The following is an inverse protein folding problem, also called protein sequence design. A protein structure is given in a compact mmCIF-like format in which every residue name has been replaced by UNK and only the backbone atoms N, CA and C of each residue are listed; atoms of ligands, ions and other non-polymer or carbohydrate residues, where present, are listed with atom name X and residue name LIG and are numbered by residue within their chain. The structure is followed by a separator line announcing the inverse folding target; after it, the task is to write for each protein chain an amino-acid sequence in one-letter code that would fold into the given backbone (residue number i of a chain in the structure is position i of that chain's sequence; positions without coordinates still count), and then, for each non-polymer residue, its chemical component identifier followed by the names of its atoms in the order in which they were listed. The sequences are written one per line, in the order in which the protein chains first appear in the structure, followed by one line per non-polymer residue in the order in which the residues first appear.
data_IF_346840863797
#
_entry.id   IF_346840863797
#
_cell.length_a   1.000
_cell.length_b   1.000
_cell.length_c   1.000
_cell.angle_alpha   90.00
_cell.angle_beta   90.00
_cell.angle_gamma   90.00
#
_symmetry.space_group_name_H-M   'P 1'
#
loop_
_entity.id
_entity.type
_entity.pdbx_description
1 polymer ?
#
# COMPACT_ATOMS: atom_id res chain seq x y z
N UNK A 1 -24.21 7.91 3.86
CA UNK A 1 -23.56 6.58 4.43
C UNK A 1 -22.40 6.31 3.50
N UNK A 2 -21.16 5.91 3.90
CA UNK A 2 -20.61 5.02 3.11
C UNK A 2 -20.79 3.39 3.44
N UNK A 3 -20.68 3.16 2.11
CA UNK A 3 -20.77 1.56 2.31
C UNK A 3 -19.86 1.24 1.96
N UNK A 4 -18.99 -0.15 1.78
CA UNK A 4 -18.16 -1.11 1.20
C UNK A 4 -18.28 -1.10 -0.31
N UNK A 5 -19.96 -1.24 -0.07
CA UNK A 5 -19.91 -1.58 -1.80
C UNK A 5 -19.93 -0.02 -2.76
N UNK A 6 -20.03 0.93 -1.66
CA UNK A 6 -19.68 2.24 -2.62
C UNK A 6 -17.94 2.50 -3.12
N UNK A 7 -17.32 1.68 -2.27
CA UNK A 7 -15.62 1.52 -2.28
C UNK A 7 -14.67 0.58 -2.89
N UNK A 8 -15.78 -0.73 -3.25
CA UNK A 8 -15.06 -1.78 -3.97
C UNK A 8 -15.59 -1.67 -5.29
N UNK A 9 -14.89 -2.52 -6.29
CA UNK A 9 -14.86 -2.48 -8.05
C UNK A 9 -16.27 -3.78 -7.98
N UNK A 10 -16.24 -4.46 -6.77
CA UNK A 10 -17.32 -5.74 -6.88
C UNK A 10 -18.55 -4.86 -6.63
N UNK A 11 -18.56 -3.70 -5.51
CA UNK A 11 -19.58 -3.23 -5.62
C UNK A 11 -20.74 -4.23 -4.80
N UNK A 12 -20.16 -4.47 -3.86
CA UNK A 12 -20.75 -5.32 -2.62
C UNK A 12 -20.76 -4.91 -1.52
N UNK A 13 -20.87 -4.86 -0.52
CA UNK A 13 -20.25 -4.72 1.43
C UNK A 13 -21.60 -3.75 1.95
N UNK A 14 -21.57 -3.86 3.32
CA UNK A 14 -22.48 -3.50 4.23
C UNK A 14 -21.90 -1.76 4.70
N UNK A 15 -22.58 -0.98 5.34
CA UNK A 15 -22.36 -0.09 5.94
C UNK A 15 -20.82 0.25 6.71
N UNK A 16 -20.33 1.24 6.50
CA UNK A 16 -19.53 1.57 7.41
C UNK A 16 -19.78 2.45 8.15
N UNK A 17 -19.53 2.51 9.87
CA UNK A 17 -19.64 2.91 10.91
C UNK A 17 -19.07 4.41 10.63
N UNK A 18 -17.64 4.36 10.61
CA UNK A 18 -16.85 5.55 9.76
C UNK A 18 -15.44 5.19 8.91
N UNK A 19 -15.64 6.01 7.83
CA UNK A 19 -14.74 6.25 6.99
C UNK A 19 -13.96 7.49 6.80
N UNK A 20 -12.42 7.41 6.74
CA UNK A 20 -11.75 8.18 6.96
C UNK A 20 -11.06 8.28 6.01
N UNK A 21 -10.20 9.01 5.02
CA UNK A 21 -9.71 9.69 3.79
C UNK A 21 -8.79 10.63 4.34
N UNK A 22 -7.27 10.24 5.11
CA UNK A 22 -6.71 11.13 5.82
C UNK A 22 -5.59 11.39 4.42
N UNK A 23 -4.75 12.86 3.91
CA UNK A 23 -3.77 13.48 3.45
C UNK A 23 -2.58 13.77 3.75
N UNK A 24 -2.42 13.54 4.75
CA UNK A 24 -0.91 13.55 5.75
C UNK A 24 -0.97 12.01 6.11
N UNK A 25 0.42 11.73 6.46
CA UNK A 25 0.99 11.00 6.73
C UNK A 25 0.78 10.96 8.33
N UNK A 26 0.54 12.23 9.39
CA UNK A 26 -0.17 12.27 10.64
C UNK A 26 -1.45 11.53 10.61
N UNK A 27 -2.00 12.45 9.72
CA UNK A 27 -3.50 12.20 10.00
C UNK A 27 -3.74 10.78 9.29
N UNK A 28 -2.65 9.97 9.36
CA UNK A 28 -3.15 8.26 8.34
C UNK A 28 -2.50 7.73 10.13
N UNK A 29 -1.66 7.94 10.87
CA UNK A 29 -1.26 7.63 12.04
C UNK A 29 -2.33 7.74 13.31
N UNK A 30 -2.86 8.94 13.18
CA UNK A 30 -3.89 9.56 14.18
C UNK A 30 -5.11 8.68 14.25
N UNK A 31 -5.71 8.67 12.62
CA UNK A 31 -6.97 7.70 12.48
C UNK A 31 -6.56 5.95 13.05
N UNK A 32 -5.66 5.52 13.06
CA UNK A 32 -5.25 4.09 13.17
C UNK A 32 -5.38 4.27 14.70
N UNK A 33 -4.20 4.88 15.51
CA UNK A 33 -3.93 4.77 16.68
C UNK A 33 -5.61 5.64 17.55
N UNK A 34 -6.20 6.23 16.85
CA UNK A 34 -7.51 6.94 17.73
C UNK A 34 -8.60 5.23 17.51
N UNK A 35 -8.55 4.35 16.16
CA UNK A 35 -9.25 3.83 16.48
C UNK A 35 -8.69 2.15 17.46
N UNK A 36 -7.20 1.72 17.49
CA UNK A 36 -7.03 1.14 18.42
C UNK A 36 -7.22 1.77 19.94
N UNK A 37 -6.73 2.90 20.06
CA UNK A 37 -7.07 3.37 21.31
C UNK A 37 -8.48 3.12 21.87
N UNK A 38 -9.60 3.15 20.92
CA UNK A 38 -10.71 2.73 21.29
C UNK A 38 -11.10 1.32 21.25
N UNK A 39 -10.14 0.17 20.56
CA UNK A 39 -10.61 -1.15 20.48
C UNK A 39 -11.57 -1.51 19.53
N UNK A 40 -11.47 -0.69 18.74
CA UNK A 40 -11.90 -0.87 17.35
C UNK A 40 -12.07 -1.27 16.23
N UNK A 41 -12.82 -2.07 15.26
CA UNK A 41 -12.15 -2.86 14.20
C UNK A 41 -11.95 -1.82 13.22
N UNK A 42 -10.47 -1.93 13.06
CA UNK A 42 -9.68 -1.69 12.00
C UNK A 42 -9.68 -1.80 10.73
N UNK A 43 -10.06 -1.59 9.37
CA UNK A 43 -9.73 -1.98 8.15
C UNK A 43 -8.96 -0.83 7.21
N UNK A 44 -7.78 -0.87 6.64
CA UNK A 44 -7.10 0.18 5.43
C UNK A 44 -7.17 -0.91 4.17
N UNK A 45 -8.07 0.08 3.14
CA UNK A 45 -8.03 -0.20 2.42
C UNK A 45 -7.21 0.72 1.31
N UNK A 46 -7.06 0.14 0.01
CA UNK A 46 -6.23 0.66 -1.14
C UNK A 46 -7.63 1.07 -1.71
N UNK A 47 -7.30 0.65 -3.45
CA UNK A 47 -8.31 1.27 -3.95
C UNK A 47 -9.37 0.18 -4.58
N UNK A 48 -9.88 -0.62 -3.37
CA UNK A 48 -11.01 -1.18 -3.61
C UNK A 48 -11.32 -2.72 -4.46
N UNK A 49 -10.29 -3.01 -5.34
CA UNK A 49 -10.33 -3.63 -6.54
C UNK A 49 -9.69 -5.46 -6.26
N UNK A 50 -9.37 -5.40 -5.11
CA UNK A 50 -9.43 -7.01 -4.53
C UNK A 50 -10.26 -7.13 -3.43
N UNK A 51 -11.21 -6.78 -2.97
CA UNK A 51 -11.86 -6.83 -1.67
C UNK A 51 -13.14 -7.21 -1.85
N UNK A 52 -13.81 -8.50 -1.52
CA UNK A 52 -14.79 -9.11 -1.52
C UNK A 52 -15.29 -8.75 -0.04
N UNK A 53 -16.11 -8.16 0.26
CA UNK A 53 -17.27 -7.79 1.99
C UNK A 53 -18.38 -8.05 1.99
N UNK A 54 -18.73 -8.81 2.86
CA UNK A 54 -20.03 -9.36 3.20
C UNK A 54 -21.07 -7.80 3.62
N UNK A 55 -22.14 -8.00 3.60
CA UNK A 55 -23.09 -6.75 3.19
C UNK A 55 -23.63 -6.98 4.99
N UNK A 56 -22.96 -7.20 5.81
CA UNK A 56 -23.51 -6.60 7.10
C UNK A 56 -22.55 -5.69 7.29
N UNK A 57 -23.27 -4.84 8.61
CA UNK A 57 -22.34 -3.68 9.38
C UNK A 57 -20.93 -3.73 9.65
N UNK A 58 -20.61 -2.78 9.14
CA UNK A 58 -18.94 -2.97 9.96
C UNK A 58 -19.02 -1.75 10.55
N UNK A 59 -18.85 -2.38 11.74
CA UNK A 59 -19.03 -1.21 13.51
C UNK A 59 -17.33 -0.60 13.60
N UNK A 60 -16.58 -0.37 12.80
CA UNK A 60 -15.45 0.03 13.04
C UNK A 60 -14.96 1.20 12.03
N UNK A 61 -13.64 1.39 11.86
CA UNK A 61 -13.17 2.58 11.51
C UNK A 61 -12.47 2.14 9.62
N UNK A 62 -12.92 2.45 8.54
CA UNK A 62 -12.46 2.36 7.75
C UNK A 62 -11.47 3.36 7.21
N UNK A 63 -10.36 3.33 6.85
CA UNK A 63 -9.16 3.75 6.59
C UNK A 63 -8.77 4.12 4.69
N UNK A 64 -8.81 4.88 4.03
CA UNK A 64 -8.32 4.99 2.95
C UNK A 64 -7.54 5.71 2.82
N UNK A 65 -5.84 5.77 2.54
CA UNK A 65 -4.59 6.15 2.36
C UNK A 65 -5.05 7.55 0.93
N UNK A 66 -5.30 8.57 1.05
CA UNK A 66 -5.71 9.98 0.15
C UNK A 66 -4.27 10.73 -0.03
N UNK A 67 -3.14 10.28 0.72
CA UNK A 67 -1.99 10.76 0.06
C UNK A 67 -1.50 10.35 -1.44
N UNK A 68 -1.22 11.27 -2.03
CA UNK A 68 -0.69 11.17 -3.61
C UNK A 68 0.71 12.04 -3.78
N UNK A 69 1.41 12.25 -3.43
CA UNK A 69 2.98 12.22 -3.43
C UNK A 69 3.59 11.45 -4.31
N UNK A 70 4.55 11.73 -5.57
CA UNK A 70 5.25 11.17 -6.07
C UNK A 70 6.43 12.10 -5.91
N UNK A 71 7.85 11.60 -5.39
CA UNK A 71 9.08 12.10 -5.70
C UNK A 71 10.17 11.45 -6.28
N UNK A 72 11.27 12.51 -7.07
CA UNK A 72 12.32 12.16 -7.26
C UNK A 72 13.51 12.13 -6.51
N UNK A 73 14.06 11.83 -5.28
CA UNK A 73 15.17 11.96 -4.47
C UNK A 73 16.13 12.78 -4.81
N UNK A 74 16.77 12.06 -5.65
CA UNK A 74 18.25 12.02 -6.15
C UNK A 74 17.97 12.69 -7.47
N UNK A 75 18.71 13.76 -7.94
CA UNK A 75 19.02 14.84 -8.96
C UNK A 75 19.76 14.34 -9.71
N UNK A 76 20.88 13.10 -9.32
CA UNK A 76 22.01 12.23 -9.67
C UNK A 76 21.98 10.91 -9.30
N UNK A 77 20.85 10.42 -10.47
CA UNK A 77 21.02 8.60 -9.95
C UNK A 77 22.49 8.41 -9.56
N UNK A 78 22.46 7.28 -9.25
CA UNK A 78 23.69 6.67 -8.69
C UNK A 78 23.77 5.65 -10.16
N UNK A 79 25.31 5.30 -10.78
CA UNK A 79 25.34 4.70 -11.11
C UNK A 79 26.06 3.18 -10.61
N UNK A 80 25.40 2.24 -10.64
CA UNK A 80 25.42 0.58 -10.46
C UNK A 80 25.75 -0.56 -11.48
N UNK A 81 26.71 -0.84 -11.77
CA UNK A 81 27.11 -1.74 -12.99
C UNK A 81 26.99 -1.47 -14.36
N UNK A 82 27.43 -0.42 -14.31
CA UNK A 82 27.01 0.72 -15.50
C UNK A 82 25.67 1.36 -16.09
N UNK A 83 24.96 0.89 -14.74
CA UNK A 83 22.94 1.50 -15.12
C UNK A 83 22.97 2.71 -14.14
N UNK A 84 22.12 3.23 -14.52
CA UNK A 84 21.63 4.27 -13.59
C UNK A 84 20.62 4.11 -13.05
N UNK A 85 20.47 3.65 -11.44
CA UNK A 85 19.18 3.52 -10.17
C UNK A 85 18.83 4.60 -10.17
N UNK A 86 16.94 4.96 -10.60
CA UNK A 86 16.33 5.81 -10.15
C UNK A 86 15.67 5.68 -8.71
N UNK A 87 15.94 6.21 -8.04
CA UNK A 87 15.28 5.97 -6.67
C UNK A 87 13.55 6.54 -6.36
N UNK A 88 12.63 6.30 -6.86
CA UNK A 88 11.27 6.99 -6.67
C UNK A 88 10.24 6.87 -5.31
N UNK A 89 9.84 7.78 -4.93
CA UNK A 89 9.36 7.49 -3.33
C UNK A 89 8.00 8.29 -3.99
N UNK A 90 6.93 7.10 -4.03
CA UNK A 90 5.53 7.22 -3.96
C UNK A 90 4.50 6.61 -2.59
N UNK A 91 4.09 7.28 -2.25
CA UNK A 91 2.76 7.63 -1.00
C UNK A 91 2.40 6.29 -1.61
N UNK A 92 1.56 5.84 -0.56
CA UNK A 92 0.84 4.55 -0.64
C UNK A 92 -0.40 4.61 -0.98
N UNK A 93 -1.19 5.92 -1.40
CA UNK A 93 -3.01 6.29 -1.56
C UNK A 93 -2.45 6.52 -3.35
N UNK A 94 -1.26 6.89 -3.46
CA UNK A 94 -1.16 6.88 -5.11
C UNK A 94 -1.81 6.08 -6.09
N UNK A 95 -2.56 6.69 -6.87
CA UNK A 95 -3.19 5.43 -7.78
C UNK A 95 -1.60 4.55 -8.72
N UNK A 96 -1.77 3.45 -8.58
CA UNK A 96 -0.91 2.54 -9.49
C UNK A 96 -0.76 2.77 -10.91
N UNK A 97 -1.50 2.94 -11.44
CA UNK A 97 -1.42 3.54 -12.83
C UNK A 97 -0.92 4.90 -13.42
N UNK A 98 -1.12 5.84 -12.73
CA UNK A 98 -0.54 7.56 -12.37
C UNK A 98 0.87 7.01 -12.11
N UNK A 99 1.14 6.19 -10.83
CA UNK A 99 2.90 5.66 -10.78
C UNK A 99 3.45 5.44 -12.07
N UNK A 100 2.86 4.39 -12.63
CA UNK A 100 3.60 3.71 -13.83
C UNK A 100 3.88 4.71 -14.79
N UNK A 101 2.60 5.48 -15.10
CA UNK A 101 2.83 6.49 -15.97
C UNK A 101 3.77 7.63 -15.75
N UNK A 102 4.13 7.74 -14.68
CA UNK A 102 5.19 8.89 -13.75
C UNK A 102 6.36 7.83 -14.33
N UNK A 103 6.84 7.18 -13.95
CA UNK A 103 7.57 6.51 -13.94
C UNK A 103 8.39 6.05 -15.43
N UNK A 104 7.65 5.63 -16.47
CA UNK A 104 7.67 5.65 -17.85
C UNK A 104 7.89 7.09 -18.77
N UNK A 105 7.37 8.41 -18.39
CA UNK A 105 7.83 9.27 -18.60
C UNK A 105 9.03 9.93 -18.24
N UNK A 106 9.29 9.48 -16.90
CA UNK A 106 11.06 9.59 -16.80
C UNK A 106 12.14 8.77 -17.38
N UNK A 107 11.51 7.64 -18.30
CA UNK A 107 12.14 7.01 -19.41
C UNK A 107 12.86 5.53 -18.00
N UNK A 108 12.22 5.19 -16.92
CA UNK A 108 12.60 4.36 -16.20
C UNK A 108 11.95 3.40 -16.56
N UNK A 109 12.90 2.27 -16.20
CA UNK A 109 12.10 0.61 -16.61
C UNK A 109 11.71 -0.26 -15.19
N UNK A 110 10.74 -1.35 -15.51
CA UNK A 110 10.83 -2.25 -14.06
C UNK A 110 9.26 -2.27 -13.58
N UNK A 111 8.66 -1.66 -14.04
CA UNK A 111 6.99 -1.29 -13.56
C UNK A 111 6.37 -1.40 -14.86
N UNK A 112 6.68 -1.07 -16.21
CA UNK A 112 5.66 -0.48 -17.34
C UNK A 112 5.03 -1.58 -17.82
N UNK A 113 5.43 -2.92 -17.02
CA UNK A 113 4.44 -4.07 -17.71
C UNK A 113 3.26 -4.26 -16.45
N UNK A 114 3.07 -3.46 -15.83
CA UNK A 114 1.98 -3.88 -14.81
C UNK A 114 1.51 -2.67 -14.95
N UNK A 115 1.49 -1.75 -15.75
CA UNK A 115 0.25 -0.60 -16.33
C UNK A 115 -1.11 -1.70 -16.19
N UNK A 116 -2.00 -0.77 -15.90
CA UNK A 116 -3.34 -0.55 -16.01
C UNK A 116 -4.16 -1.64 -14.86
N UNK A 117 -3.21 -1.92 -14.15
CA UNK A 117 -3.32 -3.22 -12.77
C UNK A 117 -4.12 -1.86 -12.09
N UNK A 118 -5.63 -2.28 -11.45
CA UNK A 118 -6.03 -1.44 -10.96
C UNK A 118 -5.56 -1.08 -9.19
N UNK A 119 -5.60 -0.03 -8.65
CA UNK A 119 -5.56 -0.16 -7.16
C UNK A 119 -4.53 0.92 -6.73
N UNK A 120 -3.48 1.19 -5.91
CA UNK A 120 -2.91 2.10 -5.12
C UNK A 120 -1.36 1.33 -5.10
N UNK A 121 -0.33 2.19 -4.92
CA UNK A 121 1.06 2.10 -4.76
C UNK A 121 1.31 0.82 -3.57
N UNK A 122 0.77 1.53 -2.69
CA UNK A 122 0.98 0.62 -1.20
C UNK A 122 0.19 -0.98 -1.26
N UNK A 123 -1.03 -0.91 -1.43
CA UNK A 123 -1.57 -1.91 -1.97
C UNK A 123 -0.91 -2.74 -2.85
N UNK A 124 -0.14 -2.21 -3.87
CA UNK A 124 0.72 -3.51 -5.09
C UNK A 124 1.39 -4.15 -4.49
N UNK A 125 1.96 -4.01 -3.53
CA UNK A 125 3.62 -4.25 -2.48
C UNK A 125 2.74 -5.16 -1.91
N UNK A 126 1.77 -5.01 -0.97
CA UNK A 126 1.12 -5.93 -0.07
C UNK A 126 0.52 -7.01 -0.92
N UNK A 127 0.63 -6.91 -1.97
CA UNK A 127 -0.16 -8.06 -2.92
C UNK A 127 0.62 -8.81 -4.05
N UNK A 128 1.71 -8.27 -3.60
CA UNK A 128 3.10 -8.27 -5.01
C UNK A 128 2.44 -8.44 -6.13
N UNK A 129 1.66 -7.19 -6.91
CA UNK A 129 1.35 -7.34 -7.94
C UNK A 129 2.28 -7.72 -9.52
N UNK A 130 1.53 -8.38 -10.33
CA UNK A 130 2.31 -8.94 -11.29
C UNK A 130 1.81 -9.02 -12.49
N UNK A 131 2.26 -8.96 -13.74
CA UNK A 131 1.92 -8.81 -15.01
C UNK A 131 2.63 -9.47 -16.24
N UNK A 132 2.46 -10.19 -17.18
CA UNK A 132 3.43 -10.05 -18.11
C UNK A 132 5.06 -10.22 -17.75
N UNK A 133 5.18 -11.23 -16.58
CA UNK A 133 6.60 -11.24 -16.63
C UNK A 133 7.06 -10.26 -15.17
N UNK A 134 6.16 -9.74 -15.27
CA UNK A 134 7.24 -8.67 -14.35
C UNK A 134 6.09 -8.67 -12.65
N UNK A 135 6.94 -8.45 -11.56
CA UNK A 135 6.40 -8.12 -10.46
C UNK A 135 6.86 -7.02 -9.28
N UNK A 136 5.97 -6.54 -8.73
CA UNK A 136 6.49 -5.18 -8.19
C UNK A 136 7.92 -5.62 -7.31
N UNK A 137 7.66 -6.67 -6.58
CA UNK A 137 8.88 -6.89 -6.09
C UNK A 137 10.15 -6.56 -6.24
N UNK A 138 10.25 -6.76 -7.84
CA UNK A 138 11.40 -6.64 -8.89
C UNK A 138 12.01 -5.29 -9.05
N UNK A 139 10.90 -4.14 -8.32
CA UNK A 139 11.28 -2.65 -8.43
C UNK A 139 11.21 -2.22 -7.41
N UNK A 140 10.88 -2.80 -6.05
CA UNK A 140 10.46 -2.34 -4.61
C UNK A 140 12.40 -2.01 -3.97
N UNK A 141 12.80 -1.49 -3.18
CA UNK A 141 13.89 -1.29 -2.75
C UNK A 141 13.56 -1.24 -1.32
N UNK A 142 12.54 -0.76 -0.99
CA UNK A 142 12.22 -0.32 0.41
C UNK A 142 10.68 -0.20 0.88
N UNK A 143 10.05 -0.22 2.13
CA UNK A 143 8.93 0.10 2.16
C UNK A 143 8.37 1.01 3.92
N UNK A 144 8.31 2.35 3.75
CA UNK A 144 8.17 2.63 5.24
C UNK A 144 6.57 1.96 5.80
N UNK A 145 6.00 1.49 6.74
CA UNK A 145 5.32 1.14 7.33
C UNK A 145 5.41 1.80 8.96
N UNK A 146 4.08 1.66 9.12
CA UNK A 146 3.52 1.97 10.55
C UNK A 146 3.19 0.84 11.68
N UNK A 147 4.04 0.40 12.59
CA UNK A 147 3.70 -0.70 13.17
C UNK A 147 2.84 0.02 14.85
N UNK A 148 1.78 -0.27 14.23
CA UNK A 148 0.49 -0.19 15.56
C UNK A 148 1.04 -0.47 16.97
N UNK A 149 1.55 -1.77 17.14
CA UNK A 149 1.94 -2.55 18.24
C UNK A 149 3.16 -1.68 19.33
N UNK A 150 4.17 -1.49 18.29
CA UNK A 150 5.31 -0.63 19.19
C UNK A 150 5.31 0.67 18.68
N UNK A 151 4.26 0.89 17.55
CA UNK A 151 3.83 2.75 17.74
C UNK A 151 5.11 3.40 17.17
N UNK A 152 5.83 2.80 15.97
CA UNK A 152 6.84 3.18 14.86
C UNK A 152 7.05 3.35 13.89
N UNK A 153 7.80 4.11 13.13
CA UNK A 153 7.88 3.89 12.11
C UNK A 153 9.00 2.65 11.81
N UNK A 154 8.64 1.42 10.57
CA UNK A 154 9.59 0.67 10.18
C UNK A 154 10.23 1.22 9.00
N UNK A 155 11.05 0.76 8.64
CA UNK A 155 12.08 0.62 6.91
C UNK A 155 11.87 -0.42 6.84
N UNK A 156 11.14 -1.36 6.08
CA UNK A 156 11.78 -2.21 5.63
C UNK A 156 11.89 -2.84 4.15
N UNK A 157 13.33 -3.37 4.35
CA UNK A 157 13.63 -3.59 3.33
C UNK A 157 12.98 -4.89 1.84
N UNK A 158 13.31 -4.46 1.11
CA UNK A 158 12.62 -5.87 -0.05
C UNK A 158 13.03 -6.76 0.28
N UNK A 159 13.98 -6.82 0.63
CA UNK A 159 14.53 -8.69 0.68
C UNK A 159 14.33 -9.16 2.43
N UNK A 160 13.74 -8.03 3.32
CA UNK A 160 12.63 -8.94 4.31
C UNK A 160 10.84 -8.82 4.27
N UNK A 161 11.03 -8.34 2.76
CA UNK A 161 9.49 -8.11 2.80
C UNK A 161 8.62 -9.81 2.53
N UNK A 162 9.73 -10.74 2.23
CA UNK A 162 9.19 -12.22 1.77
C UNK A 162 8.34 -12.64 0.79
N UNK A 163 8.07 -11.42 -0.35
CA UNK A 163 7.68 -11.73 -1.83
C UNK A 163 7.74 -13.07 -2.42
N UNK A 164 6.76 -13.05 -3.00
CA UNK A 164 6.44 -14.64 -3.42
C UNK A 164 5.44 -14.30 -4.30
N UNK A 165 4.91 -15.11 -4.88
CA UNK A 165 3.69 -15.37 -5.76
C UNK A 165 2.12 -15.01 -5.20
N UNK A 166 1.98 -13.72 -5.40
CA UNK A 166 0.95 -12.89 -5.11
C UNK A 166 0.77 -12.70 -3.45
N UNK A 167 2.30 -12.57 -2.33
CA UNK A 167 2.64 -12.66 -1.51
C UNK A 167 3.72 -11.68 -1.28
N UNK A 168 2.98 -11.32 0.02
CA UNK A 168 4.62 -10.17 0.94
C UNK A 168 4.14 -10.75 2.44
N UNK A 169 5.29 -10.32 3.20
CA UNK A 169 5.42 -10.01 4.72
C UNK A 169 3.84 -9.70 4.98
N UNK A 170 3.68 -8.58 4.47
CA UNK A 170 2.21 -7.68 5.16
C UNK A 170 1.41 -8.26 4.81
N UNK A 171 0.80 -8.89 4.02
CA UNK A 171 -0.38 -9.50 3.52
C UNK A 171 0.20 -10.81 4.25
N UNK A 172 0.79 -11.39 4.95
CA UNK A 172 0.37 -12.86 5.67
C UNK A 172 0.99 -12.04 7.44
N UNK A 173 1.30 -11.34 7.73
CA UNK A 173 0.94 -10.74 8.82
C UNK A 173 -0.45 -10.33 9.35
N UNK A 174 -1.47 -10.03 7.85
CA UNK A 174 -3.45 -9.37 7.88
C UNK A 174 -3.47 -10.73 8.17
N UNK A 175 -3.50 -11.65 8.28
CA UNK A 175 -4.35 -12.83 8.15
C UNK A 175 -3.30 -14.21 9.02
N UNK A 176 -1.98 -14.10 9.30
CA UNK A 176 -1.57 -15.18 10.51
C UNK A 176 -0.91 -14.34 11.76
N UNK A 177 -1.79 -14.69 13.02
CA UNK A 177 -1.19 -14.70 14.15
C UNK A 177 0.51 -15.86 13.94
N UNK A 178 1.42 -15.21 14.92
CA UNK A 178 2.75 -14.16 14.53
C UNK A 178 3.37 -15.02 14.17
N UNK A 179 4.22 -14.78 13.45
CA UNK A 179 5.48 -15.07 13.23
C UNK A 179 6.32 -13.63 12.82
N UNK A 180 5.88 -12.87 12.05
CA UNK A 180 6.06 -11.49 12.45
C UNK A 180 5.34 -10.64 13.37
N UNK A 181 5.74 -9.90 14.48
CA UNK A 181 4.60 -9.52 15.31
C UNK A 181 3.30 -8.70 14.56
N UNK A 182 2.70 -9.05 14.57
CA UNK A 182 1.29 -8.59 14.08
C UNK A 182 0.82 -6.64 13.79
N UNK A 183 2.07 -6.32 12.94
CA UNK A 183 1.80 -4.85 13.32
C UNK A 183 0.80 -4.65 12.06
N UNK A 184 -0.28 -4.31 11.81
CA UNK A 184 -0.94 -3.79 10.37
C UNK A 184 0.04 -2.67 10.01
N UNK A 185 0.54 -2.96 8.64
CA UNK A 185 1.72 -2.26 8.24
C UNK A 185 0.87 -1.14 7.57
N UNK A 186 0.90 0.30 7.10
CA UNK A 186 1.01 0.87 6.10
C UNK A 186 2.15 0.85 5.20
N UNK A 187 2.12 0.58 4.14
CA UNK A 187 3.70 1.12 3.57
C UNK A 187 3.02 2.25 2.02
N UNK A 188 4.76 2.73 2.52
CA UNK A 188 5.00 3.77 1.50
C UNK A 188 5.94 3.51 0.82
N UNK A 189 6.36 2.52 -0.32
CA UNK A 189 7.07 2.08 -1.22
C UNK A 189 8.22 3.16 -1.74
N UNK A 190 9.31 2.19 -1.82
CA UNK A 190 10.37 2.90 -2.85
C UNK A 190 10.86 2.14 -3.64
N UNK A 191 10.95 2.84 -4.87
CA UNK A 191 11.38 1.78 -5.71
C UNK A 191 12.54 2.69 -6.59
#
# INVERSE_FOLDING_TARGET
MTSFADLTTIGVGGHIARFIEPTSRVGVIEAVEDADSKGLPLCVIGGGSNLLVADGPFNGVVVRDARRQITVPDEAAPVENGERIVHVNAEAGCNWDDFVAFTVELGLEGVEGLSGIPGTVGASVVQNIGAYGQEVAGAVESVEAWDRRDKRTLDIAAADMGFGYRMSALKTSMYQAPAVPAGEFFPTPRY
#
